data_IF_138842484737
#
_entry.id   IF_138842484737
#
_cell.length_a   1.000
_cell.length_b   1.000
_cell.length_c   1.000
_cell.angle_alpha   90.00
_cell.angle_beta   90.00
_cell.angle_gamma   90.00
#
_symmetry.space_group_name_H-M   'P 1'
#
loop_
_entity.id
_entity.type
_entity.pdbx_description
1 polymer ?
#
# COMPACT_ATOMS: atom_id res chain seq x y z
N UNK A 1 -3.00 -19.83 36.48
CA UNK A 1 -2.82 -19.97 34.94
C UNK A 1 -3.63 -19.14 34.18
N UNK A 2 -2.59 -18.91 33.07
CA UNK A 2 -2.98 -17.53 31.85
C UNK A 2 -3.92 -17.96 31.33
N UNK A 3 -4.79 -16.96 30.61
CA UNK A 3 -5.68 -17.54 29.68
C UNK A 3 -5.63 -18.24 28.81
N UNK A 4 -5.97 -19.24 27.91
CA UNK A 4 -5.27 -19.52 26.51
C UNK A 4 -5.30 -18.43 25.86
N UNK A 5 -6.08 -17.15 25.60
CA UNK A 5 -5.77 -15.85 25.02
C UNK A 5 -4.53 -15.37 24.77
N UNK A 6 -4.26 -15.36 26.40
CA UNK A 6 -3.04 -14.72 26.22
C UNK A 6 -1.52 -15.21 25.89
N UNK A 7 -1.86 -16.56 26.21
CA UNK A 7 -0.42 -17.24 25.75
C UNK A 7 -0.33 -17.78 24.15
N UNK A 8 -1.50 -17.37 23.25
CA UNK A 8 -1.62 -17.41 21.85
C UNK A 8 -0.80 -15.88 21.59
N UNK A 9 -1.17 -14.98 22.18
CA UNK A 9 -0.57 -13.44 21.43
C UNK A 9 0.72 -13.20 21.93
N UNK A 10 1.20 -14.08 23.36
CA UNK A 10 2.66 -14.48 23.88
C UNK A 10 3.56 -14.89 22.74
N UNK A 11 2.79 -15.94 22.32
CA UNK A 11 3.30 -16.77 21.38
C UNK A 11 3.49 -16.07 20.02
N UNK A 12 3.36 -15.44 18.88
CA UNK A 12 2.99 -14.50 18.12
C UNK A 12 4.14 -13.46 18.23
N UNK A 13 3.86 -12.59 18.81
CA UNK A 13 4.53 -11.64 19.67
C UNK A 13 6.48 -11.76 19.45
N UNK A 14 6.35 -12.95 20.15
CA UNK A 14 8.03 -13.61 19.94
C UNK A 14 8.23 -13.95 18.98
N UNK A 15 7.35 -14.41 17.17
CA UNK A 15 7.55 -15.39 16.98
C UNK A 15 8.65 -14.18 16.05
N UNK A 16 10.05 -14.67 15.38
CA UNK A 16 10.80 -13.92 14.84
C UNK A 16 10.41 -15.18 13.39
N UNK A 17 10.03 -13.75 12.22
CA UNK A 17 9.54 -14.23 10.74
C UNK A 17 11.00 -15.02 10.34
N UNK A 18 11.99 -14.91 10.71
CA UNK A 18 12.67 -15.35 9.88
C UNK A 18 13.74 -14.05 8.71
N UNK A 19 14.80 -14.83 8.12
CA UNK A 19 15.56 -13.34 7.41
C UNK A 19 14.66 -13.25 6.25
N UNK A 20 14.15 -12.32 6.09
CA UNK A 20 13.25 -11.77 4.33
C UNK A 20 14.42 -11.40 3.64
N UNK A 21 13.95 -12.62 2.47
CA UNK A 21 15.31 -12.26 1.71
C UNK A 21 14.32 -10.91 0.66
N UNK A 22 15.21 -10.08 0.69
CA UNK A 22 15.40 -8.86 -0.49
C UNK A 22 15.43 -8.83 -1.54
N UNK A 23 16.35 -9.96 -1.87
CA UNK A 23 16.34 -10.03 -3.09
C UNK A 23 15.45 -10.41 -4.04
N UNK A 24 14.17 -10.89 -3.99
CA UNK A 24 13.38 -11.66 -4.55
C UNK A 24 12.49 -10.74 -5.65
N UNK A 25 12.20 -9.62 -5.11
CA UNK A 25 11.43 -8.33 -5.49
C UNK A 25 12.34 -7.56 -7.58
N UNK A 26 13.32 -7.64 -7.00
CA UNK A 26 13.80 -6.89 -8.08
C UNK A 26 14.08 -8.13 -9.28
N UNK A 27 14.18 -9.48 -9.11
CA UNK A 27 14.54 -10.27 -10.34
C UNK A 27 13.39 -10.41 -11.03
N UNK A 28 11.80 -10.32 -11.17
CA UNK A 28 11.29 -10.30 -12.57
C UNK A 28 11.37 -8.95 -13.05
N UNK A 29 11.36 -7.62 -12.37
CA UNK A 29 12.02 -6.26 -13.42
C UNK A 29 13.12 -6.01 -13.76
N UNK A 30 14.05 -6.66 -13.45
CA UNK A 30 15.66 -6.70 -13.75
C UNK A 30 15.30 -7.50 -15.06
N UNK A 31 15.07 -8.38 -15.26
CA UNK A 31 14.74 -9.54 -16.36
C UNK A 31 13.73 -9.38 -17.45
N UNK A 32 12.91 -8.52 -17.29
CA UNK A 32 12.10 -8.01 -18.21
C UNK A 32 12.84 -6.43 -18.54
N UNK A 33 14.04 -5.86 -17.91
CA UNK A 33 14.87 -4.68 -18.22
C UNK A 33 15.50 -5.46 -19.44
N UNK A 34 16.12 -6.59 -19.16
CA UNK A 34 17.04 -7.34 -19.95
C UNK A 34 16.54 -7.96 -21.07
N UNK A 35 15.72 -8.19 -21.42
CA UNK A 35 14.86 -8.80 -22.41
C UNK A 35 14.76 -7.61 -23.16
N UNK A 36 14.12 -6.51 -22.36
CA UNK A 36 13.81 -5.74 -23.40
C UNK A 36 15.11 -4.59 -23.93
N UNK A 37 16.39 -4.77 -23.87
CA UNK A 37 17.34 -4.16 -24.04
C UNK A 37 18.18 -5.05 -25.19
N UNK A 38 17.46 -6.67 -24.93
CA UNK A 38 18.36 -7.96 -25.59
C UNK A 38 17.29 -7.85 -26.80
N UNK A 39 16.55 -7.42 -27.20
CA UNK A 39 15.94 -7.53 -28.71
C UNK A 39 15.71 -6.34 -29.15
N UNK A 40 16.35 -6.82 -30.29
CA UNK A 40 15.73 -5.52 -31.28
C UNK A 40 14.95 -4.74 -32.18
N UNK A 41 13.55 -5.56 -32.11
CA UNK A 41 12.62 -5.00 -32.25
C UNK A 41 11.37 -5.50 -30.88
N UNK A 42 11.26 -5.08 -30.04
CA UNK A 42 10.35 -5.40 -29.05
C UNK A 42 8.95 -4.98 -29.14
N UNK A 43 8.34 -6.33 -29.06
CA UNK A 43 7.07 -6.06 -28.63
C UNK A 43 6.16 -4.69 -27.71
N UNK A 44 5.17 -4.19 -28.29
CA UNK A 44 4.25 -3.10 -27.93
C UNK A 44 3.83 -3.83 -25.82
N UNK A 45 3.79 -4.97 -25.84
CA UNK A 45 3.26 -5.06 -24.55
C UNK A 45 4.62 -5.25 -23.69
N UNK A 46 6.26 -5.67 -24.40
CA UNK A 46 7.69 -5.98 -23.83
C UNK A 46 7.38 -4.33 -23.23
N UNK A 47 7.57 -3.28 -24.17
CA UNK A 47 7.72 -1.58 -24.03
C UNK A 47 7.39 -1.51 -23.17
N UNK A 48 6.02 -1.77 -22.79
CA UNK A 48 4.30 -1.72 -21.77
C UNK A 48 5.31 -1.98 -20.43
N UNK A 49 5.36 -3.34 -20.09
CA UNK A 49 6.38 -3.62 -18.99
C UNK A 49 7.58 -2.90 -19.10
N UNK A 50 8.17 -2.47 -19.79
CA UNK A 50 9.66 -1.72 -19.14
C UNK A 50 9.46 -0.62 -18.26
N UNK A 51 8.24 0.24 -19.50
CA UNK A 51 7.58 1.62 -19.07
C UNK A 51 6.94 1.33 -17.33
N UNK A 52 6.15 0.38 -17.07
CA UNK A 52 5.73 -0.30 -15.73
C UNK A 52 6.91 -0.10 -15.41
N UNK A 53 7.63 -0.72 -15.53
CA UNK A 53 8.91 -1.17 -14.56
C UNK A 53 9.78 0.58 -14.03
N UNK A 54 9.91 0.83 -15.25
CA UNK A 54 10.83 2.06 -14.99
C UNK A 54 9.94 3.41 -14.13
N UNK A 55 8.46 3.51 -14.49
CA UNK A 55 7.65 4.65 -13.99
C UNK A 55 6.94 4.25 -12.79
N UNK A 56 6.86 3.06 -12.33
CA UNK A 56 6.21 2.40 -10.98
C UNK A 56 6.24 1.70 -10.55
N UNK A 57 7.19 0.48 -10.96
CA UNK A 57 7.66 -0.76 -10.17
C UNK A 57 8.77 0.10 -8.92
N UNK A 58 10.03 0.64 -9.84
CA UNK A 58 11.04 0.78 -9.01
C UNK A 58 10.99 1.83 -8.14
N UNK A 59 10.30 3.11 -8.46
CA UNK A 59 10.01 4.39 -8.21
C UNK A 59 9.11 3.72 -6.40
N UNK A 60 8.25 3.00 -6.85
CA UNK A 60 7.29 3.06 -5.65
C UNK A 60 8.32 1.82 -5.00
N UNK A 61 8.88 1.45 -5.10
CA UNK A 61 9.89 0.17 -4.15
C UNK A 61 11.14 1.28 -3.30
N UNK A 62 11.69 2.45 -4.34
CA UNK A 62 12.49 3.10 -3.95
C UNK A 62 11.94 4.11 -2.60
N UNK A 63 10.49 4.75 -3.06
CA UNK A 63 9.82 5.50 -2.30
C UNK A 63 9.26 4.84 -0.81
N UNK A 64 9.00 3.14 -0.90
CA UNK A 64 8.71 2.26 0.84
C UNK A 64 9.82 2.11 1.04
N UNK A 65 11.41 1.96 0.46
CA UNK A 65 12.68 2.02 0.83
C UNK A 65 13.38 2.83 1.26
N UNK A 66 13.29 3.84 1.18
CA UNK A 66 13.37 5.41 1.97
C UNK A 66 11.96 5.68 2.72
N UNK A 67 11.23 5.57 2.88
CA UNK A 67 10.17 5.48 3.85
C UNK A 67 9.51 3.87 4.23
N UNK A 68 9.91 3.51 4.91
CA UNK A 68 9.47 2.03 5.42
C UNK A 68 8.69 2.06 6.83
N UNK A 69 7.94 3.09 7.41
CA UNK A 69 7.50 3.05 8.32
C UNK A 69 6.64 2.97 7.91
N UNK A 70 4.95 2.41 8.56
CA UNK A 70 4.03 1.88 8.50
C UNK A 70 2.58 3.56 8.31
N UNK A 71 3.25 4.56 8.61
CA UNK A 71 2.69 5.94 8.54
C UNK A 71 3.27 6.32 7.13
N UNK A 72 3.74 6.01 6.25
CA UNK A 72 4.01 6.14 4.95
C UNK A 72 2.82 5.44 3.93
N UNK A 73 2.37 4.09 4.37
CA UNK A 73 1.97 2.87 3.84
C UNK A 73 0.90 3.57 3.11
N UNK A 74 -0.39 4.37 3.54
CA UNK A 74 -1.00 5.15 3.10
C UNK A 74 -1.12 5.89 1.41
N UNK A 75 0.30 6.82 1.93
CA UNK A 75 0.92 7.63 0.83
C UNK A 75 1.15 6.93 0.09
N UNK A 76 2.01 6.26 -0.08
CA UNK A 76 2.45 4.68 -1.07
C UNK A 76 1.86 4.46 -1.76
N UNK A 77 0.51 3.42 -1.36
CA UNK A 77 -0.73 3.37 -1.87
C UNK A 77 -0.95 4.38 -3.47
N UNK A 78 -1.39 5.78 -2.61
CA UNK A 78 -1.83 6.47 -3.14
C UNK A 78 -0.54 7.11 -4.50
N UNK A 79 0.43 7.20 -4.08
CA UNK A 79 1.37 7.25 -5.26
C UNK A 79 1.52 6.69 -6.26
N UNK A 80 1.69 5.48 -5.84
CA UNK A 80 1.47 3.82 -7.11
C UNK A 80 0.24 3.99 -7.90
N UNK A 81 -0.87 4.66 -6.97
CA UNK A 81 -2.53 4.58 -7.83
C UNK A 81 -2.02 6.28 -9.05
N UNK A 82 -1.51 6.99 -8.68
CA UNK A 82 -1.23 8.10 -9.40
C UNK A 82 -0.14 7.54 -10.28
N UNK A 83 1.10 6.60 -10.38
CA UNK A 83 2.11 6.44 -11.44
C UNK A 83 1.90 5.69 -12.28
N UNK A 84 0.22 4.89 -12.10
CA UNK A 84 -0.34 3.85 -13.08
C UNK A 84 -1.19 4.84 -13.88
N UNK A 85 -1.56 6.13 -13.77
CA UNK A 85 -2.21 6.75 -14.62
C UNK A 85 -1.66 7.00 -16.15
N UNK A 86 -0.51 6.50 -16.70
CA UNK A 86 0.05 6.38 -18.08
C UNK A 86 -0.56 5.14 -18.39
N UNK A 87 -1.43 4.36 -17.79
CA UNK A 87 -1.24 2.93 -18.35
C UNK A 87 -2.57 3.30 -19.70
N UNK A 88 -2.64 2.63 -21.01
CA UNK A 88 -3.89 2.49 -21.06
C UNK A 88 -5.25 1.81 -20.57
N UNK A 89 -7.00 2.05 -21.24
CA UNK A 89 -7.55 1.67 -19.78
C UNK A 89 -7.73 -0.12 -20.03
N UNK A 90 -7.46 -0.67 -21.02
CA UNK A 90 -7.00 -2.24 -20.38
C UNK A 90 -6.15 -2.73 -19.79
N UNK A 91 -4.93 -2.05 -19.92
CA UNK A 91 -4.18 -2.71 -18.43
C UNK A 91 -4.14 -1.53 -17.52
N UNK A 92 -4.76 -0.31 -17.53
CA UNK A 92 -5.27 -0.11 -16.03
C UNK A 92 -6.34 -0.43 -15.44
N UNK A 93 -7.35 -1.20 -15.82
CA UNK A 93 -8.34 -1.60 -15.23
C UNK A 93 -7.80 -3.32 -14.53
N UNK A 94 -7.20 -3.29 -15.58
CA UNK A 94 -5.98 -5.44 -14.57
C UNK A 94 -5.15 -4.77 -13.26
N UNK A 95 -4.48 -3.67 -13.48
CA UNK A 95 -3.90 -3.23 -12.76
C UNK A 95 -4.19 -2.82 -11.71
N UNK A 96 -5.22 -1.86 -11.60
CA UNK A 96 -6.46 -1.63 -10.31
C UNK A 96 -7.09 -2.46 -9.65
N UNK A 97 -7.09 -3.77 -10.65
CA UNK A 97 -8.17 -4.62 -9.87
C UNK A 97 -6.80 -5.67 -8.83
N UNK A 98 -5.55 -5.53 -9.23
CA UNK A 98 -4.41 -6.05 -8.10
C UNK A 98 -4.28 -5.26 -7.51
N UNK A 99 -4.49 -3.45 -7.63
CA UNK A 99 -3.79 -2.99 -6.44
C UNK A 99 -5.52 -2.87 -5.47
N UNK A 100 -6.88 -3.06 -5.70
CA UNK A 100 -7.50 -2.80 -5.14
C UNK A 100 -7.57 -4.51 -4.17
N UNK A 101 -7.08 -5.61 -4.54
CA UNK A 101 -6.86 -6.51 -3.61
C UNK A 101 -5.97 -6.48 -2.70
N UNK A 102 -4.82 -5.79 -2.80
CA UNK A 102 -3.70 -5.56 -1.94
C UNK A 102 -4.01 -4.26 -1.42
N UNK A 103 -5.21 -3.88 -1.50
CA UNK A 103 -5.62 -2.42 -0.61
C UNK A 103 -5.26 -2.17 1.13
N UNK A 104 -4.76 -2.90 1.60
CA UNK A 104 -4.59 -2.87 2.89
C UNK A 104 -4.61 -1.47 3.90
N UNK A 105 -2.77 -1.20 2.90
CA UNK A 105 -2.33 0.30 3.34
C UNK A 105 -4.27 1.25 3.61
N UNK A 106 -4.91 1.44 2.64
CA UNK A 106 -6.41 1.79 2.94
C UNK A 106 -7.31 2.16 3.91
N UNK A 107 -6.83 1.00 4.74
CA UNK A 107 -8.19 0.75 5.99
C UNK A 107 -7.90 1.87 6.47
N UNK A 108 -8.77 2.50 7.24
CA UNK A 108 -9.18 3.50 8.01
C UNK A 108 -8.11 4.06 9.16
N UNK A 109 -7.66 2.96 9.80
CA UNK A 109 -6.46 3.15 10.78
C UNK A 109 -5.42 3.80 9.91
N UNK A 110 -5.11 3.05 9.29
CA UNK A 110 -3.80 3.16 8.62
C UNK A 110 -3.84 4.88 7.94
N UNK A 111 -4.74 5.12 6.98
CA UNK A 111 -5.15 6.29 6.99
C UNK A 111 -4.66 7.46 7.50
N UNK A 112 -5.61 6.92 8.84
CA UNK A 112 -5.44 8.05 10.05
C UNK A 112 -3.81 8.38 10.84
N UNK A 113 -3.32 6.84 10.69
CA UNK A 113 -1.83 6.85 11.12
C UNK A 113 -0.90 7.48 10.74
N UNK A 114 -0.81 7.52 9.03
CA UNK A 114 -0.25 8.51 7.80
C UNK A 114 -0.82 9.78 7.91
N UNK A 115 -2.46 10.01 8.37
CA UNK A 115 -2.51 12.09 8.58
C UNK A 115 -2.10 12.05 9.93
N UNK A 116 -1.50 11.23 11.22
CA UNK A 116 -0.98 11.65 12.49
C UNK A 116 0.37 12.46 12.42
N UNK A 117 1.32 11.56 10.96
CA UNK A 117 2.22 11.98 10.79
C UNK A 117 2.39 13.00 9.30
N UNK A 118 1.44 13.59 9.05
CA UNK A 118 1.41 14.81 7.92
C UNK A 118 2.05 15.66 8.25
N UNK A 119 3.04 16.64 7.64
CA UNK A 119 3.54 17.72 7.82
C UNK A 119 2.76 18.84 7.84
N UNK A 120 1.27 19.16 6.99
CA UNK A 120 0.14 19.40 7.43
C UNK A 120 -0.39 19.49 8.52
N UNK A 121 -0.20 20.83 9.42
CA UNK A 121 -1.02 20.88 10.95
C UNK A 121 -2.78 20.67 10.85
N UNK A 122 -2.82 21.27 9.79
CA UNK A 122 -4.44 21.18 9.71
C UNK A 122 -4.71 19.59 9.33
N UNK A 123 -4.27 18.56 8.97
CA UNK A 123 -4.37 16.96 8.74
C UNK A 123 -4.07 16.26 9.75
N UNK A 124 -2.95 16.90 10.42
CA UNK A 124 -3.16 16.08 11.84
C UNK A 124 -4.13 16.55 12.63
N UNK A 125 -4.73 17.09 12.69
CA UNK A 125 -5.86 18.20 13.53
C UNK A 125 -7.24 17.07 13.05
N UNK A 126 -7.40 17.19 11.84
CA UNK A 126 -8.42 16.28 11.08
C UNK A 126 -8.39 15.02 11.56
N UNK A 127 -7.28 14.04 12.30
CA UNK A 127 -7.02 12.59 12.28
C UNK A 127 -7.23 12.72 13.65
N UNK A 128 -6.73 13.36 14.78
CA UNK A 128 -7.54 13.68 15.96
C UNK A 128 -8.74 13.98 15.86
N UNK A 129 -9.37 14.31 14.84
CA UNK A 129 -10.83 14.81 15.46
C UNK A 129 -11.45 13.71 14.93
N UNK A 130 -11.44 13.21 13.54
CA UNK A 130 -11.89 11.75 13.41
C UNK A 130 -11.60 10.75 14.45
N UNK A 131 -10.53 10.60 14.89
CA UNK A 131 -10.23 9.35 16.15
C UNK A 131 -11.50 9.87 17.50
N UNK A 132 -10.83 11.22 18.00
CA UNK A 132 -12.03 11.57 18.97
C UNK A 132 -13.18 11.04 18.86
N UNK A 133 -13.94 11.43 17.60
CA UNK A 133 -15.18 11.06 16.87
C UNK A 133 -15.43 9.68 17.15
N UNK A 134 -14.54 9.21 16.38
CA UNK A 134 -14.59 7.52 16.46
C UNK A 134 -14.68 6.61 18.10
N UNK A 135 -14.23 7.43 18.92
CA UNK A 135 -13.81 6.70 20.27
C UNK A 135 -15.20 7.23 21.06
N UNK A 136 -15.91 8.22 20.57
CA UNK A 136 -17.28 8.50 21.28
C UNK A 136 -18.20 7.67 20.86
N UNK A 137 -18.44 7.24 19.66
CA UNK A 137 -19.07 6.31 18.93
C UNK A 137 -18.92 5.06 19.28
N UNK A 138 -18.32 4.43 20.02
CA UNK A 138 -17.68 2.99 20.12
C UNK A 138 -18.50 2.44 21.53
N UNK A 139 -20.00 1.37 21.31
CA UNK A 139 -20.78 0.66 21.78
C UNK A 139 -20.67 -0.45 21.93
N UNK A 140 -19.93 -0.99 21.03
CA UNK A 140 -19.72 -2.66 20.89
C UNK A 140 -18.34 -3.45 20.71
N UNK A 141 -18.45 -4.50 21.65
CA UNK A 141 -17.49 -5.14 22.05
C UNK A 141 -17.21 -6.25 21.47
N UNK A 142 -17.71 -5.79 19.75
CA UNK A 142 -17.51 -6.66 18.31
C UNK A 142 -15.90 -6.82 18.17
N UNK A 143 -15.39 -8.23 17.74
CA UNK A 143 -14.33 -8.22 17.23
C UNK A 143 -14.58 -7.81 15.65
N UNK A 144 -13.26 -6.69 15.26
CA UNK A 144 -12.98 -6.14 13.93
C UNK A 144 -13.10 -6.87 12.60
N UNK A 145 -13.77 -7.14 11.53
CA UNK A 145 -13.16 -8.01 10.06
C UNK A 145 -12.32 -6.86 9.71
N UNK A 146 -11.67 -8.04 9.41
CA UNK A 146 -10.53 -6.98 8.84
C UNK A 146 -10.78 -7.04 7.18
N UNK A 147 -12.03 -6.16 6.63
CA UNK A 147 -12.26 -6.49 4.92
C UNK A 147 -11.55 -5.53 4.26
N UNK A 148 -11.10 -5.68 2.90
CA UNK A 148 -10.50 -4.96 2.40
C UNK A 148 -11.48 -3.66 1.46
N UNK A 149 -11.18 -2.48 1.81
CA UNK A 149 -11.33 -1.24 1.89
C UNK A 149 -11.92 -0.83 0.35
N UNK A 150 -12.85 -0.86 -0.11
CA UNK A 150 -13.29 -0.45 -1.74
C UNK A 150 -12.06 0.85 -2.35
N UNK A 151 -11.55 1.24 -2.95
CA UNK A 151 -10.26 2.35 -2.89
C UNK A 151 -11.11 2.93 -4.27
N UNK A 152 -11.17 4.68 -3.79
CA UNK A 152 -11.06 5.80 -4.58
C UNK A 152 -10.08 5.46 -5.69
N UNK A 153 -9.83 5.52 -6.49
CA UNK A 153 -8.36 5.57 -7.64
C UNK A 153 -9.39 6.90 -8.20
N UNK A 154 -9.98 7.73 -7.75
CA UNK A 154 -9.76 9.03 -8.68
C UNK A 154 -9.31 10.23 -7.17
N UNK A 155 -8.95 9.54 -5.83
CA UNK A 155 -8.31 10.58 -5.01
C UNK A 155 -7.86 11.55 -5.37
N UNK A 156 -7.48 12.70 -4.95
CA UNK A 156 -6.25 13.22 -4.94
C UNK A 156 -5.67 13.39 -4.42
N UNK A 157 -6.19 13.23 -2.76
CA UNK A 157 -5.20 12.95 -2.05
C UNK A 157 -5.10 11.36 -1.12
N UNK A 158 -4.31 11.08 -0.61
CA UNK A 158 -4.08 9.76 0.44
C UNK A 158 -5.13 9.84 1.16
N UNK A 159 -5.47 10.46 2.06
CA UNK A 159 -6.67 10.91 2.81
C UNK A 159 -7.98 10.63 2.72
N UNK A 160 -8.30 10.62 1.03
CA UNK A 160 -9.61 10.39 0.55
C UNK A 160 -9.80 9.06 -0.24
N UNK A 161 -8.66 8.16 -0.13
CA UNK A 161 -8.36 7.22 -0.77
C UNK A 161 -9.84 5.84 -0.60
N UNK A 162 -10.28 6.15 0.48
CA UNK A 162 -11.58 5.52 0.86
C UNK A 162 -12.68 6.66 1.28
N UNK A 163 -13.75 6.15 0.69
CA UNK A 163 -15.39 7.00 1.17
C UNK A 163 -15.78 6.83 2.33
#
# INVERSE_FOLDING_TARGET
MPSPQVNFLHHIANRSPGKMAHSRWLTTANRILQLYVSTNNPSEGLKLLAQFVIKVYAPSWFEIKQNPKATYGARHLHQMIKKCAFLPPEYKSLVFDVIQRNAYFAHCENVLLSMLEDQRAHIRELALRRILKARKLQSSYAIRQFNIPTLNFQAEEYYNLIS
#
